data_IF_803339767555
#
_entry.id   IF_803339767555
#
_cell.length_a   1.000
_cell.length_b   1.000
_cell.length_c   1.000
_cell.angle_alpha   90.00
_cell.angle_beta   90.00
_cell.angle_gamma   90.00
#
_symmetry.space_group_name_H-M   'P 1'
#
loop_
_entity.id
_entity.type
_entity.pdbx_description
1 polymer ?
#
# COMPACT_ATOMS: atom_id res chain seq x y z
N UNK A 1 -45.80 -13.35 -73.27
CA UNK A 1 -44.97 -13.22 -72.57
C UNK A 1 -45.45 -13.29 -70.70
N UNK A 2 -45.35 -14.88 -70.11
CA UNK A 2 -45.61 -14.86 -68.55
C UNK A 2 -44.63 -14.77 -68.10
N UNK A 3 -44.18 -14.26 -67.45
CA UNK A 3 -43.50 -14.13 -66.05
C UNK A 3 -43.37 -14.87 -64.93
N UNK A 4 -43.21 -15.70 -64.55
CA UNK A 4 -43.41 -16.75 -63.51
C UNK A 4 -42.50 -16.52 -62.15
N UNK A 5 -43.76 -15.74 -61.48
CA UNK A 5 -42.86 -15.53 -60.10
C UNK A 5 -42.71 -16.32 -59.08
N UNK A 6 -41.65 -17.10 -59.14
CA UNK A 6 -41.07 -17.90 -58.24
C UNK A 6 -41.36 -17.34 -56.68
N UNK A 7 -42.52 -17.90 -55.85
CA UNK A 7 -42.48 -17.39 -54.57
C UNK A 7 -41.57 -18.26 -53.55
N UNK A 8 -40.63 -17.16 -53.29
CA UNK A 8 -39.52 -17.72 -52.10
C UNK A 8 -40.17 -18.11 -50.96
N UNK A 9 -40.48 -19.56 -50.09
CA UNK A 9 -41.18 -19.97 -48.85
C UNK A 9 -40.09 -19.93 -48.06
N UNK A 10 -40.39 -18.44 -47.52
CA UNK A 10 -39.60 -18.56 -46.06
C UNK A 10 -40.11 -19.69 -44.90
N UNK A 11 -39.46 -20.57 -44.25
CA UNK A 11 -39.68 -21.17 -43.49
C UNK A 11 -39.60 -20.67 -42.02
N UNK A 12 -40.68 -20.43 -41.48
CA UNK A 12 -40.70 -19.78 -39.98
C UNK A 12 -40.35 -20.82 -38.85
N UNK A 13 -39.94 -20.86 -37.85
CA UNK A 13 -39.40 -21.36 -37.09
C UNK A 13 -40.63 -22.12 -36.36
N UNK A 14 -40.60 -23.06 -35.96
CA UNK A 14 -41.34 -23.91 -34.80
C UNK A 14 -41.28 -23.47 -33.61
N UNK A 15 -42.35 -23.68 -32.91
CA UNK A 15 -42.91 -23.23 -31.92
C UNK A 15 -41.67 -23.83 -30.65
N UNK A 16 -41.26 -25.18 -31.11
CA UNK A 16 -40.73 -26.26 -30.09
C UNK A 16 -39.09 -25.60 -29.99
N UNK A 17 -38.30 -24.76 -31.58
CA UNK A 17 -37.50 -24.06 -31.78
C UNK A 17 -37.03 -22.88 -31.21
N UNK A 18 -38.36 -22.44 -31.23
CA UNK A 18 -38.63 -21.03 -30.14
C UNK A 18 -38.07 -20.87 -28.98
N UNK A 19 -38.85 -22.18 -28.15
CA UNK A 19 -38.38 -22.45 -26.75
C UNK A 19 -37.45 -23.00 -26.12
N UNK A 20 -36.84 -23.92 -27.22
CA UNK A 20 -35.67 -24.57 -26.98
C UNK A 20 -34.27 -23.29 -27.28
N UNK A 21 -34.58 -22.40 -28.14
CA UNK A 21 -33.49 -21.05 -28.42
C UNK A 21 -33.39 -20.41 -27.40
N UNK A 22 -35.01 -20.41 -26.42
CA UNK A 22 -35.19 -19.02 -25.20
C UNK A 22 -34.37 -19.78 -24.12
N UNK A 23 -34.46 -21.25 -23.82
CA UNK A 23 -34.03 -21.95 -22.64
C UNK A 23 -32.77 -21.71 -22.27
N UNK A 24 -31.78 -22.26 -24.24
CA UNK A 24 -30.17 -21.62 -24.38
C UNK A 24 -30.14 -20.31 -23.69
N UNK A 25 -30.66 -19.33 -24.77
CA UNK A 25 -30.54 -18.17 -24.64
C UNK A 25 -30.28 -17.86 -22.86
N UNK A 26 -31.19 -17.93 -22.09
CA UNK A 26 -31.12 -17.86 -20.19
C UNK A 26 -30.36 -18.15 -19.85
N UNK A 27 -29.96 -19.58 -19.99
CA UNK A 27 -28.68 -20.19 -19.37
C UNK A 27 -27.26 -19.67 -20.23
N UNK A 28 -27.34 -18.95 -21.22
CA UNK A 28 -25.73 -17.99 -21.51
C UNK A 28 -26.05 -16.80 -21.00
N UNK A 29 -26.97 -16.25 -20.57
CA UNK A 29 -27.58 -14.86 -20.37
C UNK A 29 -26.98 -15.29 -18.37
N UNK A 30 -27.45 -16.55 -17.59
CA UNK A 30 -27.22 -16.68 -16.32
C UNK A 30 -25.53 -17.03 -16.13
N UNK A 31 -24.85 -17.44 -17.39
CA UNK A 31 -23.79 -18.15 -17.19
C UNK A 31 -22.87 -16.32 -17.19
N UNK A 32 -22.84 -15.93 -17.99
CA UNK A 32 -22.11 -14.72 -18.77
C UNK A 32 -22.15 -13.64 -17.41
N UNK A 33 -23.84 -13.46 -16.51
CA UNK A 33 -24.05 -12.72 -15.57
C UNK A 33 -23.01 -13.09 -14.14
N UNK A 34 -22.76 -14.30 -14.13
CA UNK A 34 -22.16 -15.02 -12.39
C UNK A 34 -20.84 -14.41 -13.03
N UNK A 35 -19.91 -14.50 -14.21
CA UNK A 35 -18.77 -14.16 -14.36
C UNK A 35 -18.47 -12.60 -14.64
N UNK A 36 -19.36 -12.17 -14.71
CA UNK A 36 -19.64 -10.48 -14.45
C UNK A 36 -19.34 -9.72 -13.04
N UNK A 37 -20.39 -10.89 -12.46
CA UNK A 37 -20.13 -10.63 -10.51
C UNK A 37 -19.43 -10.96 -10.20
N UNK A 38 -18.39 -11.94 -10.80
CA UNK A 38 -17.27 -11.92 -10.18
C UNK A 38 -16.07 -11.54 -10.53
N UNK A 39 -16.19 -10.66 -11.89
CA UNK A 39 -15.05 -9.95 -12.27
C UNK A 39 -15.40 -8.44 -11.43
N UNK A 40 -16.36 -8.30 -11.22
CA UNK A 40 -16.39 -6.87 -10.23
C UNK A 40 -15.86 -6.60 -8.82
N UNK A 41 -16.28 -7.73 -8.11
CA UNK A 41 -15.97 -8.34 -7.19
C UNK A 41 -14.71 -8.01 -6.57
N UNK A 42 -13.64 -8.66 -7.44
CA UNK A 42 -12.35 -8.92 -7.58
C UNK A 42 -11.43 -7.76 -8.10
N UNK A 43 -12.08 -6.88 -9.03
CA UNK A 43 -11.20 -5.62 -9.72
C UNK A 43 -11.53 -4.56 -8.54
N UNK A 44 -12.65 -4.42 -7.50
CA UNK A 44 -13.24 -3.89 -6.77
C UNK A 44 -11.85 -3.77 -5.20
N UNK A 45 -11.51 -5.06 -5.05
CA UNK A 45 -10.74 -5.82 -4.14
C UNK A 45 -9.49 -5.25 -4.83
N UNK A 46 -9.11 -5.34 -5.49
CA UNK A 46 -7.32 -5.60 -6.15
C UNK A 46 -6.99 -3.68 -6.12
N UNK A 47 -8.57 -2.88 -6.61
CA UNK A 47 -8.20 -1.34 -6.69
C UNK A 47 -8.07 -1.02 -4.75
N UNK A 48 -8.56 -1.89 -4.22
CA UNK A 48 -8.43 -1.16 -2.48
C UNK A 48 -6.70 -1.71 -2.28
N UNK A 49 -6.63 -2.67 -2.75
CA UNK A 49 -5.50 -3.16 -2.22
C UNK A 49 -4.24 -2.24 -3.13
N UNK A 50 -4.39 -1.99 -4.45
CA UNK A 50 -3.47 -1.45 -4.90
C UNK A 50 -3.55 0.66 -4.14
N UNK A 51 -4.79 0.90 -3.74
CA UNK A 51 -4.50 2.54 -2.86
C UNK A 51 -3.52 2.31 -1.70
N UNK A 52 -4.44 0.97 -0.90
CA UNK A 52 -2.95 0.95 0.22
C UNK A 52 -1.94 0.64 0.23
N UNK A 53 -1.72 0.33 -0.34
CA UNK A 53 0.02 0.12 -1.71
C UNK A 53 0.36 1.21 -1.94
N UNK A 54 -0.16 1.93 -2.51
CA UNK A 54 0.26 3.40 -3.09
C UNK A 54 0.60 4.05 -1.71
N UNK A 55 -0.48 4.34 -1.05
CA UNK A 55 -0.57 5.13 0.44
C UNK A 55 1.07 4.65 0.79
N UNK A 56 1.34 3.26 1.07
CA UNK A 56 1.96 3.13 2.15
C UNK A 56 3.48 3.18 1.47
N UNK A 57 3.52 3.24 -0.15
CA UNK A 57 4.95 3.53 -0.67
C UNK A 57 5.38 5.14 -0.74
N UNK A 58 4.20 5.80 -0.97
CA UNK A 58 3.85 7.70 -0.50
C UNK A 58 4.50 7.29 1.02
N UNK A 59 4.27 6.59 2.15
CA UNK A 59 4.78 7.28 3.37
C UNK A 59 6.25 6.82 3.54
N UNK A 60 6.47 5.44 2.74
CA UNK A 60 7.69 5.04 3.73
C UNK A 60 8.81 5.90 2.23
N UNK A 61 8.71 6.82 1.43
CA UNK A 61 9.08 7.63 0.51
C UNK A 61 9.47 8.84 1.47
N UNK A 62 8.71 9.16 2.18
CA UNK A 62 8.38 10.40 2.76
C UNK A 62 9.35 10.40 3.61
N UNK A 63 8.72 9.47 4.76
CA UNK A 63 9.87 8.58 5.75
C UNK A 63 11.29 8.84 5.46
N UNK A 64 11.36 7.95 4.00
CA UNK A 64 12.87 8.02 4.22
C UNK A 64 13.58 9.49 3.64
N UNK A 65 12.87 9.87 3.29
CA UNK A 65 13.51 11.55 3.01
C UNK A 65 13.90 12.54 4.20
N UNK A 66 13.05 12.07 5.43
CA UNK A 66 12.75 13.13 6.38
C UNK A 66 14.18 12.02 7.27
N UNK A 67 14.07 10.66 6.68
CA UNK A 67 15.80 10.03 7.78
C UNK A 67 16.80 10.58 7.00
N UNK A 68 17.08 11.19 5.65
CA UNK A 68 18.64 11.15 5.43
C UNK A 68 18.84 12.52 6.12
N UNK A 69 18.07 13.46 6.73
CA UNK A 69 18.76 14.33 7.44
C UNK A 69 18.45 14.29 9.10
N UNK A 70 18.01 13.11 9.68
CA UNK A 70 17.62 12.46 10.83
C UNK A 70 18.50 11.96 11.71
N UNK A 71 18.77 12.35 12.61
CA UNK A 71 19.43 11.33 14.25
C UNK A 71 18.23 10.52 14.79
N UNK A 72 18.60 9.07 15.43
CA UNK A 72 17.60 8.30 15.83
C UNK A 72 17.56 8.98 17.23
N UNK A 73 16.31 9.22 18.28
CA UNK A 73 15.78 9.37 19.11
C UNK A 73 16.05 7.73 19.99
N UNK A 74 15.19 7.00 19.62
CA UNK A 74 14.90 6.25 19.48
C UNK A 74 13.99 4.94 18.67
N UNK A 75 14.63 3.83 19.00
CA UNK A 75 13.91 2.32 17.86
C UNK A 75 13.44 1.35 18.38
N UNK A 76 12.31 1.19 18.05
CA UNK A 76 12.07 -0.78 18.43
C UNK A 76 11.61 -1.34 17.18
N UNK A 77 11.16 -2.38 17.19
CA UNK A 77 10.69 -2.86 16.04
C UNK A 77 9.65 -2.41 15.38
N UNK A 78 8.79 -1.68 15.91
CA UNK A 78 7.46 -1.38 15.45
C UNK A 78 7.02 0.31 15.94
N UNK A 79 8.09 0.97 16.15
CA UNK A 79 8.55 2.29 16.29
C UNK A 79 9.77 2.67 15.85
N UNK A 80 9.94 4.06 15.63
CA UNK A 80 10.98 5.13 15.51
C UNK A 80 10.55 6.42 14.99
N UNK A 81 11.80 6.83 16.18
CA UNK A 81 11.31 8.32 16.86
C UNK A 81 12.82 9.09 16.18
N UNK A 82 12.64 9.94 15.27
CA UNK A 82 13.82 10.64 15.12
C UNK A 82 13.70 12.03 14.85
N UNK A 83 14.68 12.94 15.34
CA UNK A 83 14.52 14.34 14.55
C UNK A 83 15.27 15.02 13.18
N UNK A 84 14.53 15.76 12.30
CA UNK A 84 14.90 15.76 11.17
C UNK A 84 15.46 17.49 11.47
N UNK A 85 16.42 17.35 11.35
CA UNK A 85 17.25 18.82 11.61
C UNK A 85 17.39 19.68 10.46
N UNK A 86 16.48 19.42 9.16
CA UNK A 86 16.45 20.41 8.42
C UNK A 86 15.11 21.32 8.16
N UNK A 87 14.30 20.59 9.30
CA UNK A 87 13.08 21.32 10.02
C UNK A 87 12.60 21.34 11.09
N UNK A 88 13.53 21.38 11.87
CA UNK A 88 13.50 21.33 13.42
C UNK A 88 12.32 20.46 14.42
N UNK A 89 11.95 19.44 13.35
CA UNK A 89 10.77 18.41 13.65
C UNK A 89 11.22 17.05 14.32
N UNK A 90 10.70 16.61 15.47
CA UNK A 90 11.18 15.31 15.78
C UNK A 90 9.52 14.11 14.80
N UNK A 91 10.16 13.29 14.24
CA UNK A 91 8.75 12.46 13.97
C UNK A 91 8.46 11.31 14.84
N UNK A 92 7.50 10.85 15.13
CA UNK A 92 7.30 9.21 15.87
C UNK A 92 6.60 8.63 14.69
N UNK A 93 7.57 7.64 13.96
CA UNK A 93 6.76 6.77 13.08
C UNK A 93 6.22 5.27 13.77
N UNK A 94 5.03 4.70 13.96
CA UNK A 94 4.78 3.57 14.60
C UNK A 94 3.67 2.70 13.86
N UNK A 95 3.63 1.28 14.00
CA UNK A 95 2.87 0.65 13.26
C UNK A 95 2.11 -0.09 14.33
N UNK A 96 0.66 0.41 14.47
CA UNK A 96 -0.40 0.14 15.34
C UNK A 96 -1.47 -0.63 14.57
N UNK A 97 -1.47 -2.34 15.03
CA UNK A 97 -2.13 -3.05 13.91
C UNK A 97 -1.85 -3.00 12.30
N UNK A 98 -3.11 -2.53 11.94
CA UNK A 98 -3.11 -2.43 10.29
C UNK A 98 -2.31 -0.76 9.59
N UNK A 99 -2.52 0.02 10.70
CA UNK A 99 -1.86 1.26 9.99
C UNK A 99 -0.77 1.73 10.86
N UNK A 100 0.27 2.52 9.45
CA UNK A 100 1.37 3.17 9.75
C UNK A 100 0.86 4.53 10.64
N UNK A 101 1.10 5.15 11.85
CA UNK A 101 0.87 6.54 12.29
C UNK A 101 2.27 7.22 12.45
N UNK A 102 1.75 8.51 12.00
CA UNK A 102 3.20 9.63 12.30
C UNK A 102 2.46 10.66 13.46
N UNK A 103 3.34 11.06 14.29
CA UNK A 103 2.91 11.87 15.10
C UNK A 103 4.56 12.97 14.82
N UNK A 104 4.36 14.48 15.14
CA UNK A 104 5.33 15.53 14.84
C UNK A 104 5.10 16.52 15.82
N UNK A 105 6.58 16.66 16.46
CA UNK A 105 6.65 17.55 17.38
C UNK A 105 7.32 19.06 16.54
N UNK A 106 7.06 19.77 16.57
CA UNK A 106 8.12 20.78 15.69
C UNK A 106 9.04 21.81 16.79
N UNK A 107 10.27 22.84 16.27
CA UNK A 107 10.51 23.35 17.39
C UNK A 107 11.56 22.51 18.39
N UNK A 108 12.33 21.44 17.67
CA UNK A 108 12.99 20.56 18.33
C UNK A 108 14.70 20.80 17.52
N UNK A 109 15.47 21.36 18.61
CA UNK A 109 16.72 21.59 17.94
C UNK A 109 17.43 20.16 18.52
N UNK A 110 17.47 19.51 19.22
CA UNK A 110 18.25 18.51 20.36
C UNK A 110 17.67 17.27 19.91
N UNK A 111 18.00 15.47 20.03
CA UNK A 111 17.24 14.55 20.12
C UNK A 111 16.43 14.85 21.62
N UNK A 112 16.85 15.16 22.46
CA UNK A 112 16.27 15.23 23.45
C UNK A 112 15.44 16.07 23.79
N UNK A 113 15.07 16.75 23.19
CA UNK A 113 13.38 17.36 22.64
C UNK A 113 12.24 16.44 22.20
N UNK A 114 12.85 15.38 21.98
CA UNK A 114 11.81 14.85 21.24
C UNK A 114 10.86 13.72 22.23
N UNK A 115 10.32 14.33 23.29
CA UNK A 115 9.90 14.10 24.45
C UNK A 115 8.59 14.00 24.19
N UNK A 116 7.58 14.78 23.54
CA UNK A 116 6.24 14.71 23.45
C UNK A 116 5.09 14.95 22.24
N UNK A 117 4.51 14.21 21.37
CA UNK A 117 4.17 14.31 20.37
C UNK A 117 2.65 14.71 20.41
N UNK A 118 2.13 15.71 19.28
CA UNK A 118 0.75 15.95 19.00
C UNK A 118 0.03 14.12 18.73
N UNK A 119 -1.70 14.49 18.70
CA UNK A 119 -2.14 13.02 18.16
C UNK A 119 -1.62 12.49 16.71
N UNK A 120 -1.66 10.81 16.65
CA UNK A 120 -0.53 10.25 15.86
C UNK A 120 -2.04 10.36 14.31
N UNK A 121 -1.57 10.55 13.10
CA UNK A 121 -2.03 10.49 11.63
C UNK A 121 -1.78 9.26 11.46
N UNK A 122 -2.81 9.06 10.98
CA UNK A 122 -3.20 7.56 10.02
C UNK A 122 -2.42 7.65 8.05
N UNK A 123 -0.76 7.49 7.56
CA UNK A 123 -0.25 7.81 7.11
C UNK A 123 -0.21 6.22 5.82
N UNK A 124 -0.69 5.34 6.31
CA UNK A 124 -0.61 4.28 5.61
C UNK A 124 -1.91 2.95 6.37
N UNK A 125 -2.06 2.59 5.49
CA UNK A 125 -3.13 1.33 5.77
C UNK A 125 -2.93 0.00 5.21
N UNK A 126 -3.89 -1.27 5.63
CA UNK A 126 -3.46 -2.26 5.01
C UNK A 126 -2.00 -2.92 5.20
N UNK A 127 -1.46 -2.56 6.12
CA UNK A 127 -0.65 -3.30 6.90
C UNK A 127 -0.57 -4.69 7.44
N UNK A 128 -0.45 -5.58 7.23
CA UNK A 128 -0.36 -7.19 7.90
C UNK A 128 0.91 -7.41 8.44
N UNK A 129 1.76 -6.97 8.27
CA UNK A 129 3.02 -6.91 8.88
C UNK A 129 3.79 -5.91 8.83
N UNK A 130 5.17 -5.16 9.67
CA UNK A 130 6.33 -4.64 9.87
C UNK A 130 7.28 -4.40 10.76
N UNK A 131 8.45 -4.08 10.32
CA UNK A 131 9.63 -3.68 11.27
C UNK A 131 10.65 -2.93 10.81
N UNK A 132 10.20 -2.09 11.69
CA UNK A 132 11.94 -1.36 12.10
C UNK A 132 13.27 -1.89 12.46
N UNK A 133 14.19 -1.98 11.40
CA UNK A 133 15.53 -2.56 11.95
C UNK A 133 16.70 -0.99 11.75
N UNK A 134 16.89 -0.55 12.85
CA UNK A 134 17.98 0.38 13.19
C UNK A 134 18.92 -0.50 13.40
N UNK A 135 19.94 -0.15 12.54
CA UNK A 135 21.56 0.02 12.85
C UNK A 135 21.89 1.21 13.37
N UNK A 136 22.53 0.91 14.56
CA UNK A 136 23.11 2.47 15.10
C UNK A 136 24.28 2.71 14.71
N UNK A 137 25.06 4.32 14.54
CA UNK A 137 25.84 4.92 14.46
C UNK A 137 26.75 4.30 15.35
N UNK A 138 28.07 3.99 14.80
CA UNK A 138 29.24 3.74 16.03
C UNK A 138 30.29 4.41 15.82
N UNK A 139 30.66 5.57 16.88
CA UNK A 139 31.94 6.16 17.10
C UNK A 139 33.20 5.70 17.40
N UNK A 140 32.96 4.65 18.50
CA UNK A 140 34.01 3.57 18.95
C UNK A 140 34.31 2.85 18.19
N UNK A 141 35.32 2.30 17.34
CA UNK A 141 35.97 1.49 16.50
C UNK A 141 35.76 1.41 15.24
N UNK A 142 36.21 0.76 14.07
CA UNK A 142 35.60 1.07 12.81
C UNK A 142 34.29 1.62 12.55
N UNK A 143 34.65 2.94 12.55
CA UNK A 143 33.40 3.94 11.92
C UNK A 143 32.24 3.64 11.44
N UNK A 144 31.05 3.37 11.82
CA UNK A 144 29.73 2.58 10.89
C UNK A 144 28.93 3.99 10.83
N UNK A 145 28.78 4.14 9.25
CA UNK A 145 27.18 4.95 9.33
C UNK A 145 25.80 4.29 9.80
N UNK A 146 25.03 4.68 10.59
CA UNK A 146 23.90 4.28 10.57
C UNK A 146 22.97 3.94 9.86
N UNK A 147 22.08 3.10 10.21
CA UNK A 147 21.15 2.69 8.99
C UNK A 147 19.72 2.17 9.23
N UNK A 148 18.66 2.74 8.65
CA UNK A 148 17.93 2.53 9.17
C UNK A 148 17.08 1.52 8.00
N UNK A 149 16.46 0.58 7.95
CA UNK A 149 15.81 -0.53 7.07
C UNK A 149 13.91 -0.51 7.86
N UNK A 150 13.00 -0.11 7.11
CA UNK A 150 11.54 -0.30 7.06
C UNK A 150 11.59 -1.67 6.16
N UNK A 151 10.42 -2.50 6.95
CA UNK A 151 10.04 -3.21 5.78
C UNK A 151 8.69 -3.65 6.34
N UNK A 152 7.24 -3.05 5.05
CA UNK A 152 5.71 -3.08 5.32
C UNK A 152 5.62 -4.45 4.77
N UNK A 153 4.82 -4.95 5.00
CA UNK A 153 3.76 -6.13 4.48
C UNK A 153 2.23 -5.45 4.19
N UNK A 154 1.82 -5.25 3.02
CA UNK A 154 0.77 -4.41 2.85
C UNK A 154 0.15 -5.69 2.07
N UNK A 155 -1.36 -6.16 2.54
CA UNK A 155 -2.11 -7.29 2.04
C UNK A 155 -3.39 -6.97 2.88
N UNK A 156 -4.37 -7.75 2.24
CA UNK A 156 -5.45 -8.49 2.92
C UNK A 156 -5.52 -9.67 3.02
N UNK A 157 -5.80 -10.51 3.84
CA UNK A 157 -5.79 -11.28 4.48
C UNK A 157 -4.62 -12.18 4.08
N UNK A 158 -4.40 -13.64 3.91
CA UNK A 158 -3.08 -14.25 3.91
C UNK A 158 -2.78 -14.60 2.61
N UNK A 159 -3.30 -14.76 1.60
CA UNK A 159 -3.22 -14.70 0.27
C UNK A 159 -2.47 -14.31 -0.35
N UNK A 160 -2.53 -12.58 -0.60
CA UNK A 160 -2.25 -11.77 -1.30
C UNK A 160 -1.73 -10.81 -0.62
N UNK A 161 -0.15 -10.60 -0.73
CA UNK A 161 0.96 -9.96 0.32
C UNK A 161 1.50 -9.33 -0.39
N UNK A 162 2.47 -7.88 -0.26
CA UNK A 162 3.43 -7.20 -0.92
C UNK A 162 4.19 -7.17 0.21
N UNK A 163 5.08 -7.43 -0.14
CA UNK A 163 6.57 -6.28 0.81
C UNK A 163 7.16 -5.52 0.04
N UNK A 164 7.30 -4.17 1.02
CA UNK A 164 8.24 -2.94 0.64
C UNK A 164 8.91 -3.04 1.21
N UNK A 165 10.08 -2.28 1.09
CA UNK A 165 11.43 -2.36 1.84
C UNK A 165 12.13 -1.42 1.11
N UNK A 166 12.37 -0.48 2.21
CA UNK A 166 13.42 0.65 2.08
C UNK A 166 14.72 0.32 3.09
N UNK A 167 15.74 1.55 2.65
CA UNK A 167 16.99 1.24 3.48
C UNK A 167 17.62 2.50 3.58
N UNK A 168 17.61 3.22 4.82
CA UNK A 168 18.42 4.89 4.49
C UNK A 168 19.48 4.71 5.40
N UNK A 169 20.50 5.07 4.40
CA UNK A 169 21.75 5.86 5.52
C UNK A 169 21.47 7.09 6.58
N UNK A 170 21.77 6.99 7.91
CA UNK A 170 21.72 8.28 8.40
C UNK A 170 22.81 9.00 7.66
N UNK A 171 22.69 10.41 8.31
CA UNK A 171 24.09 10.80 8.37
C UNK A 171 24.47 11.62 9.60
N UNK A 172 24.48 10.95 10.40
CA UNK A 172 24.96 11.26 11.93
C UNK A 172 25.99 10.34 11.89
N UNK A 173 27.17 11.04 11.75
CA UNK A 173 28.15 10.85 12.64
C UNK A 173 28.67 11.93 14.14
N UNK A 174 28.19 11.45 15.08
CA UNK A 174 28.69 11.96 16.41
C UNK A 174 28.11 12.93 16.75
N UNK A 175 26.63 12.87 16.37
CA UNK A 175 25.72 14.21 16.86
C UNK A 175 25.15 15.28 16.02
N UNK A 176 26.55 15.53 14.85
CA UNK A 176 26.61 16.96 14.31
C UNK A 176 28.45 16.41 13.01
N UNK A 177 28.00 16.56 12.11
CA UNK A 177 29.32 17.06 11.48
C UNK A 177 29.86 17.81 12.16
N UNK A 178 31.05 17.12 12.53
CA UNK A 178 32.77 17.97 12.55
C UNK A 178 32.65 18.31 10.39
#
# INVERSE_FOLDING_TARGET
MKEILMHKKYQGFTLIETVVSMFIFVLVIAATAQIFTQSFSGYRYEKSVQNDLESAQFAINTMAKELRTSSIASASSSSVKFIDYSQSTCFDYEITGTTLTVASQGGAEKVSDCGSYGSPTVVARGIVGGAFAVTESRSSGPQRIGRVTLSLQIGTGATHQANIQTSVSLRDYGNAGL
#
